data_IF_148919982498
#
_entry.id   IF_148919982498
#
_cell.length_a   1.000
_cell.length_b   1.000
_cell.length_c   1.000
_cell.angle_alpha   90.00
_cell.angle_beta   90.00
_cell.angle_gamma   90.00
#
_symmetry.space_group_name_H-M   'P 1'
#
loop_
_entity.id
_entity.type
_entity.pdbx_description
1 polymer ?
#
# COMPACT_ATOMS: atom_id res chain seq x y z
N UNK A 1 -3.43 -27.15 -24.78
CA UNK A 1 -2.08 -26.29 -24.12
C UNK A 1 -2.23 -25.23 -25.09
N UNK A 2 -2.54 -24.10 -24.50
CA UNK A 2 -2.55 -22.63 -25.59
C UNK A 2 -1.25 -22.47 -25.63
N UNK A 3 -1.16 -21.74 -26.86
CA UNK A 3 -0.18 -21.34 -27.44
C UNK A 3 0.75 -19.88 -26.98
N UNK A 4 1.84 -20.30 -26.21
CA UNK A 4 1.98 -18.71 -25.72
C UNK A 4 2.46 -17.63 -26.78
N UNK A 5 1.97 -16.64 -26.86
CA UNK A 5 2.44 -15.75 -27.62
C UNK A 5 4.05 -15.42 -27.58
N UNK A 6 4.17 -15.01 -26.53
CA UNK A 6 5.73 -14.64 -26.61
C UNK A 6 6.34 -14.94 -24.65
N UNK A 7 7.21 -15.68 -24.60
CA UNK A 7 7.57 -15.93 -23.09
C UNK A 7 7.02 -16.40 -21.95
N UNK A 8 6.09 -17.65 -22.21
CA UNK A 8 4.76 -17.70 -22.14
C UNK A 8 3.84 -17.53 -21.68
N UNK A 9 3.87 -16.13 -21.78
CA UNK A 9 2.51 -15.57 -21.72
C UNK A 9 1.55 -15.51 -23.32
N UNK A 10 0.14 -15.68 -22.82
CA UNK A 10 -0.71 -15.84 -24.02
C UNK A 10 -1.53 -14.70 -24.23
N UNK A 11 -2.10 -14.30 -25.10
CA UNK A 11 -3.09 -13.57 -25.78
C UNK A 11 -4.37 -13.35 -24.85
N UNK A 12 -4.32 -12.31 -24.57
CA UNK A 12 -5.92 -12.58 -24.12
C UNK A 12 -6.95 -11.85 -25.18
N UNK A 13 -8.06 -12.41 -25.48
CA UNK A 13 -8.98 -12.04 -26.31
C UNK A 13 -9.54 -10.84 -25.89
N UNK A 14 -10.58 -9.79 -26.33
CA UNK A 14 -10.89 -8.92 -25.84
C UNK A 14 -12.24 -8.85 -24.75
N UNK A 15 -12.93 -10.23 -24.99
CA UNK A 15 -13.96 -10.56 -23.95
C UNK A 15 -13.21 -11.42 -22.82
N UNK A 16 -11.88 -11.79 -23.12
CA UNK A 16 -10.99 -12.02 -21.92
C UNK A 16 -10.94 -11.10 -21.01
N UNK A 17 -9.98 -10.04 -21.65
CA UNK A 17 -9.49 -9.12 -21.43
C UNK A 17 -10.19 -8.35 -20.56
N UNK A 18 -11.91 -8.29 -20.81
CA UNK A 18 -12.84 -7.46 -19.98
C UNK A 18 -13.28 -8.32 -18.84
N UNK A 19 -13.28 -9.81 -18.61
CA UNK A 19 -13.99 -10.65 -17.42
C UNK A 19 -12.84 -9.77 -16.70
N UNK A 20 -11.30 -10.09 -16.77
CA UNK A 20 -10.15 -10.28 -16.01
C UNK A 20 -10.07 -9.00 -15.51
N UNK A 21 -10.09 -8.30 -16.59
CA UNK A 21 -10.34 -6.61 -15.48
C UNK A 21 -11.37 -6.18 -14.46
N UNK A 22 -12.67 -6.99 -14.67
CA UNK A 22 -13.45 -6.96 -13.78
C UNK A 22 -13.15 -7.76 -12.76
N UNK A 23 -12.60 -9.15 -12.91
CA UNK A 23 -12.30 -9.90 -11.51
C UNK A 23 -11.23 -8.86 -10.66
N UNK A 24 -10.68 -8.41 -11.38
CA UNK A 24 -9.25 -7.84 -10.72
C UNK A 24 -9.93 -6.93 -9.81
N UNK A 25 -10.84 -5.82 -10.53
CA UNK A 25 -11.21 -4.67 -9.89
C UNK A 25 -11.83 -5.34 -8.86
N UNK A 26 -12.93 -6.55 -8.39
CA UNK A 26 -14.01 -7.13 -7.64
C UNK A 26 -13.02 -7.41 -6.82
N UNK A 27 -11.74 -8.50 -7.12
CA UNK A 27 -11.01 -9.20 -6.02
C UNK A 27 -9.94 -8.36 -5.63
N UNK A 28 -9.48 -7.53 -6.04
CA UNK A 28 -7.98 -6.88 -5.36
C UNK A 28 -8.12 -5.31 -4.96
N UNK A 29 -9.43 -4.92 -6.15
CA UNK A 29 -9.25 -3.31 -4.79
C UNK A 29 -8.45 -2.79 -6.09
N UNK A 30 -7.67 -3.17 -7.00
CA UNK A 30 -6.50 -2.68 -7.82
C UNK A 30 -7.43 -1.87 -9.00
N UNK A 31 -8.79 -1.11 -8.63
CA UNK A 31 -9.12 -0.30 -9.89
C UNK A 31 -7.52 1.08 -10.03
N UNK A 32 -6.57 0.41 -10.53
CA UNK A 32 -6.09 1.27 -11.41
C UNK A 32 -6.66 2.76 -11.24
N UNK A 33 -6.39 3.75 -11.06
CA UNK A 33 -7.15 4.63 -10.96
C UNK A 33 -7.79 5.71 -12.21
N UNK A 34 -6.79 5.03 -13.24
CA UNK A 34 -7.63 4.85 -14.80
C UNK A 34 -7.35 4.17 -15.76
N UNK A 35 -8.30 2.99 -14.75
CA UNK A 35 -8.28 1.71 -15.46
C UNK A 35 -6.98 0.88 -16.16
N UNK A 36 -7.21 -0.51 -15.96
CA UNK A 36 -6.03 -1.06 -16.91
C UNK A 36 -6.85 -1.78 -17.96
N UNK A 37 -6.20 -2.89 -18.84
CA UNK A 37 -6.39 -3.66 -19.85
C UNK A 37 -5.66 -4.52 -19.84
N UNK A 38 -5.65 -5.56 -19.59
CA UNK A 38 -4.26 -6.83 -19.34
C UNK A 38 -4.98 -7.48 -20.82
N UNK A 39 -3.23 -7.72 -21.53
CA UNK A 39 -3.49 -8.04 -22.89
C UNK A 39 -2.80 -9.47 -23.58
N UNK A 40 -1.89 -9.51 -22.08
CA UNK A 40 -1.06 -11.01 -22.24
C UNK A 40 -1.19 -11.25 -20.68
N UNK A 41 -0.95 -12.78 -20.78
CA UNK A 41 -1.27 -13.17 -19.39
C UNK A 41 -0.54 -14.28 -19.22
N UNK A 42 0.09 -14.64 -18.02
CA UNK A 42 0.93 -15.91 -17.56
C UNK A 42 0.73 -15.55 -16.05
N UNK A 43 -0.32 -17.09 -15.95
CA UNK A 43 -0.48 -17.59 -14.05
C UNK A 43 -0.97 -16.79 -13.38
N UNK A 44 -1.38 -15.66 -13.73
CA UNK A 44 -2.19 -14.55 -13.11
C UNK A 44 -1.23 -13.18 -13.14
N UNK A 45 -0.06 -13.57 -13.62
CA UNK A 45 0.75 -12.24 -13.94
C UNK A 45 0.04 -11.68 -15.60
N UNK A 46 0.18 -10.14 -15.07
CA UNK A 46 -0.21 -9.43 -16.73
C UNK A 46 0.80 -8.59 -16.91
N UNK A 47 0.53 -8.34 -18.90
CA UNK A 47 0.93 -7.40 -19.32
C UNK A 47 -0.02 -6.36 -19.59
N UNK A 48 -0.59 -5.38 -19.08
CA UNK A 48 -1.66 -4.50 -19.43
C UNK A 48 -1.19 -3.03 -19.95
N UNK A 49 -2.16 -2.45 -20.83
CA UNK A 49 -2.33 -1.21 -20.76
C UNK A 49 -2.66 -0.32 -19.64
N UNK A 50 -2.33 0.77 -19.39
CA UNK A 50 -2.87 1.78 -18.35
C UNK A 50 -4.05 2.66 -19.37
N UNK A 51 -5.19 2.62 -18.95
CA UNK A 51 -6.08 3.79 -18.99
C UNK A 51 -5.50 5.22 -18.89
N UNK A 52 -5.47 6.52 -19.07
CA UNK A 52 -5.57 7.69 -18.90
C UNK A 52 -6.92 8.57 -18.70
N UNK A 53 -7.18 9.30 -17.89
CA UNK A 53 -8.42 10.38 -18.10
C UNK A 53 -8.65 11.26 -18.78
N UNK A 54 -7.52 11.65 -19.63
CA UNK A 54 -7.35 12.38 -20.92
C UNK A 54 -6.64 11.19 -22.22
N UNK A 55 -7.11 11.85 -23.38
CA UNK A 55 -6.68 10.75 -24.52
C UNK A 55 -4.64 11.75 -24.49
N UNK A 56 -4.10 10.66 -24.01
CA UNK A 56 -2.44 9.99 -24.15
C UNK A 56 -2.07 9.76 -25.48
N UNK A 57 -1.16 10.18 -25.77
CA UNK A 57 -0.47 10.31 -27.36
C UNK A 57 0.78 8.46 -26.60
N UNK A 58 0.83 8.41 -25.20
CA UNK A 58 1.57 6.65 -24.55
C UNK A 58 0.29 6.60 -24.04
N UNK A 59 0.43 4.84 -24.62
CA UNK A 59 -0.51 4.10 -23.98
C UNK A 59 0.22 3.19 -23.18
N UNK A 60 0.64 3.82 -21.92
CA UNK A 60 2.17 2.74 -21.08
C UNK A 60 1.56 1.78 -21.01
N UNK A 61 2.29 0.74 -20.74
CA UNK A 61 2.26 -0.82 -20.26
C UNK A 61 2.58 -1.10 -18.99
N UNK A 62 2.16 -2.13 -18.34
CA UNK A 62 2.42 -2.10 -17.19
C UNK A 62 2.69 -3.72 -17.07
N UNK A 63 3.81 -4.49 -16.22
CA UNK A 63 3.65 -5.70 -15.85
C UNK A 63 3.48 -6.31 -14.12
N UNK A 64 2.81 -6.78 -13.73
CA UNK A 64 2.08 -7.06 -12.66
C UNK A 64 2.85 -7.95 -11.82
N UNK A 65 4.02 -8.19 -12.52
CA UNK A 65 4.24 -9.35 -11.35
C UNK A 65 5.82 -8.45 -10.36
N UNK A 66 5.61 -9.17 -9.20
CA UNK A 66 5.73 -8.46 -8.17
C UNK A 66 5.94 -7.63 -7.41
N UNK A 67 4.86 -6.75 -8.31
CA UNK A 67 4.43 -5.03 -8.17
C UNK A 67 3.94 -4.20 -9.63
N UNK A 68 3.90 -2.95 -9.33
CA UNK A 68 3.24 -2.18 -10.69
C UNK A 68 4.20 -1.62 -11.15
N UNK A 69 4.77 -2.28 -12.32
CA UNK A 69 6.31 -1.76 -12.91
C UNK A 69 5.59 -1.54 -14.29
N UNK A 70 6.13 -0.32 -14.78
CA UNK A 70 5.68 0.27 -16.27
C UNK A 70 6.88 -0.67 -16.79
N UNK A 71 6.94 -1.39 -18.16
CA UNK A 71 7.93 -1.76 -18.98
C UNK A 71 7.75 -1.53 -20.41
N UNK A 72 6.81 -0.99 -20.64
CA UNK A 72 7.13 -0.24 -22.00
C UNK A 72 6.19 1.27 -22.29
N UNK A 73 6.74 1.90 -23.24
CA UNK A 73 5.59 3.03 -22.91
C UNK A 73 4.57 3.05 -23.68
N UNK A 74 4.27 2.48 -25.14
CA UNK A 74 3.22 2.17 -25.92
C UNK A 74 3.67 0.49 -25.99
N UNK A 75 1.63 0.35 -26.60
CA UNK A 75 1.63 -1.02 -27.15
C UNK A 75 2.64 -1.40 -28.10
N UNK A 76 2.82 -0.02 -29.20
CA UNK A 76 3.26 -0.23 -29.89
C UNK A 76 5.20 -0.68 -29.96
N UNK A 77 5.38 -0.11 -28.95
CA UNK A 77 7.09 -0.31 -28.30
C UNK A 77 6.93 -1.46 -28.11
N UNK A 78 5.95 -2.17 -26.68
CA UNK A 78 6.15 -3.56 -26.13
C UNK A 78 6.15 -4.37 -28.09
N UNK A 79 4.95 -4.48 -29.22
CA UNK A 79 4.65 -5.21 -30.00
C UNK A 79 6.02 -5.22 -30.87
N UNK A 80 6.99 -4.30 -30.96
CA UNK A 80 8.25 -3.62 -31.69
C UNK A 80 9.22 -5.20 -31.03
N UNK A 81 9.12 -4.44 -29.73
CA UNK A 81 10.11 -5.27 -29.29
C UNK A 81 10.05 -6.79 -28.92
N UNK A 82 8.71 -7.29 -29.48
CA UNK A 82 8.36 -8.90 -29.18
C UNK A 82 9.27 -9.28 -30.39
N UNK A 83 8.96 -8.48 -31.29
CA UNK A 83 9.06 -9.00 -33.14
C UNK A 83 10.14 -8.99 -33.18
N UNK A 84 10.97 -8.29 -32.48
CA UNK A 84 12.95 -7.92 -32.89
C UNK A 84 13.45 -9.35 -32.03
N UNK A 85 12.53 -9.38 -30.73
CA UNK A 85 12.81 -10.32 -29.96
C UNK A 85 13.17 -11.94 -30.92
N UNK A 86 12.16 -12.25 -31.97
CA UNK A 86 11.85 -13.36 -32.18
C UNK A 86 12.67 -12.97 -33.95
N UNK A 87 13.02 -11.85 -34.50
CA UNK A 87 13.44 -12.03 -35.82
C UNK A 87 15.50 -11.75 -35.46
N UNK A 88 15.47 -11.62 -34.25
CA UNK A 88 17.21 -11.81 -33.93
C UNK A 88 17.20 -13.28 -33.63
N UNK A 89 16.28 -13.92 -32.77
CA UNK A 89 16.72 -15.46 -32.08
C UNK A 89 17.29 -14.53 -30.27
N UNK A 90 16.68 -13.49 -30.17
CA UNK A 90 16.73 -13.36 -28.85
C UNK A 90 15.39 -14.39 -27.87
N UNK A 91 14.38 -14.31 -28.31
CA UNK A 91 13.78 -15.58 -28.21
C UNK A 91 13.50 -16.47 -29.16
N UNK A 92 13.78 -17.60 -28.95
CA UNK A 92 14.17 -19.25 -29.52
C UNK A 92 13.49 -20.17 -28.89
N UNK A 93 13.69 -21.28 -29.62
CA UNK A 93 12.89 -22.40 -29.46
C UNK A 93 14.31 -23.51 -29.00
N UNK A 94 14.16 -24.02 -27.89
CA UNK A 94 15.38 -24.46 -27.67
C UNK A 94 15.26 -26.24 -28.06
N UNK A 95 16.38 -27.30 -27.70
CA UNK A 95 16.38 -28.56 -28.08
C UNK A 95 14.92 -29.50 -27.41
N UNK A 96 14.43 -29.05 -26.74
CA UNK A 96 13.41 -29.60 -25.80
C UNK A 96 12.00 -29.53 -26.39
N UNK A 97 11.75 -28.35 -27.53
CA UNK A 97 10.72 -27.32 -27.59
C UNK A 97 10.06 -26.51 -27.25
N UNK A 98 10.61 -25.91 -26.14
CA UNK A 98 10.23 -25.16 -25.55
C UNK A 98 10.90 -23.81 -25.77
N UNK A 99 10.00 -22.90 -25.88
CA UNK A 99 10.06 -21.26 -25.71
C UNK A 99 10.92 -20.84 -24.69
N UNK A 100 12.44 -20.28 -25.17
CA UNK A 100 13.15 -19.77 -24.47
C UNK A 100 13.81 -18.23 -24.63
N UNK A 101 14.68 -17.92 -23.70
CA UNK A 101 15.35 -16.15 -24.09
C UNK A 101 16.27 -16.28 -23.79
N UNK A 102 17.39 -15.54 -24.91
CA UNK A 102 18.29 -14.69 -24.16
C UNK A 102 18.25 -13.60 -23.71
N UNK A 103 18.35 -13.64 -22.56
CA UNK A 103 17.80 -12.23 -21.20
C UNK A 103 18.79 -11.55 -21.84
N UNK A 104 20.70 -11.64 -22.26
CA UNK A 104 21.41 -10.16 -22.32
C UNK A 104 20.50 -9.70 -23.73
N UNK A 105 20.21 -10.88 -24.76
CA UNK A 105 20.14 -10.20 -25.78
C UNK A 105 18.35 -9.10 -25.78
N UNK A 106 17.61 -9.97 -25.22
CA UNK A 106 16.20 -9.57 -24.94
C UNK A 106 16.33 -8.02 -24.25
N UNK A 107 17.39 -7.79 -23.40
CA UNK A 107 17.51 -6.25 -22.73
C UNK A 107 17.84 -5.66 -23.34
N UNK A 108 18.87 -5.41 -24.49
CA UNK A 108 19.56 -4.93 -25.53
C UNK A 108 18.15 -4.41 -26.33
N UNK A 109 17.89 -5.31 -26.35
CA UNK A 109 16.59 -4.79 -27.70
C UNK A 109 15.32 -3.95 -26.69
N UNK A 110 15.32 -4.19 -25.21
CA UNK A 110 14.02 -3.93 -24.64
C UNK A 110 14.36 -2.20 -24.37
N UNK A 111 15.93 -2.07 -24.29
CA UNK A 111 16.87 -0.31 -24.29
C UNK A 111 16.59 0.09 -25.25
N UNK A 112 16.98 -0.41 -26.70
CA UNK A 112 16.07 0.34 -28.03
C UNK A 112 15.12 0.76 -28.23
N UNK A 113 13.95 -0.25 -27.86
CA UNK A 113 12.55 0.37 -28.17
C UNK A 113 12.39 1.86 -26.72
N UNK A 114 13.21 1.36 -25.41
CA UNK A 114 12.63 2.30 -24.55
C UNK A 114 13.90 2.79 -24.11
N UNK A 115 14.45 2.88 -24.66
CA UNK A 115 16.10 3.52 -24.16
C UNK A 115 15.56 4.50 -22.91
N UNK A 116 14.65 5.20 -22.22
CA UNK A 116 14.24 5.98 -20.94
C UNK A 116 13.92 4.56 -20.01
N UNK A 117 14.31 3.57 -19.93
CA UNK A 117 14.27 2.60 -19.03
C UNK A 117 15.45 2.62 -18.23
N UNK A 118 16.28 3.54 -19.30
CA UNK A 118 17.51 3.48 -17.99
C UNK A 118 17.13 4.99 -17.44
N UNK A 119 16.42 5.74 -17.70
CA UNK A 119 15.66 6.92 -16.88
C UNK A 119 14.72 6.87 -15.77
N UNK A 120 14.13 5.43 -16.21
CA UNK A 120 13.00 5.46 -15.13
C UNK A 120 13.66 4.69 -13.90
N UNK A 121 15.28 3.73 -13.87
CA UNK A 121 15.90 3.21 -12.81
C UNK A 121 16.44 3.93 -12.57
N UNK A 122 16.71 5.30 -12.96
CA UNK A 122 17.78 6.44 -12.42
C UNK A 122 16.82 7.49 -12.16
N UNK A 123 15.88 7.46 -11.68
CA UNK A 123 14.57 8.32 -10.81
C UNK A 123 15.98 9.02 -9.92
N UNK A 124 15.28 10.35 -10.15
CA UNK A 124 16.02 11.26 -8.60
C UNK A 124 15.76 11.25 -7.96
N UNK A 125 16.62 11.44 -6.78
CA UNK A 125 16.58 11.11 -5.39
C UNK A 125 16.76 12.33 -4.69
N UNK A 126 15.61 12.53 -4.14
CA UNK A 126 15.93 13.76 -3.07
C UNK A 126 15.63 13.60 -1.39
N UNK A 127 16.28 13.84 -0.50
CA UNK A 127 16.45 13.70 0.85
C UNK A 127 16.21 14.75 1.80
N UNK A 128 15.16 14.98 2.46
CA UNK A 128 14.95 15.59 3.80
C UNK A 128 15.26 15.36 5.20
N UNK A 129 16.76 16.09 5.72
CA UNK A 129 16.63 15.76 6.94
C UNK A 129 16.15 16.43 8.05
N UNK A 130 15.32 15.78 9.15
CA UNK A 130 14.35 16.41 10.38
C UNK A 130 15.27 16.66 10.88
N UNK A 131 15.13 17.66 12.34
CA UNK A 131 15.54 18.06 13.15
C UNK A 131 15.55 16.60 14.30
N UNK A 132 14.71 16.11 14.14
CA UNK A 132 14.96 14.90 15.04
C UNK A 132 16.04 13.78 14.78
N UNK A 133 16.57 13.65 13.70
CA UNK A 133 17.61 12.59 12.88
C UNK A 133 16.64 11.37 11.66
N UNK A 134 15.18 12.21 11.84
CA UNK A 134 14.69 11.03 10.52
C UNK A 134 14.95 12.14 9.00
N UNK A 135 14.35 11.17 8.16
CA UNK A 135 14.83 11.49 6.98
C UNK A 135 13.63 11.14 6.22
N UNK A 136 13.11 11.92 5.36
CA UNK A 136 12.15 11.80 3.57
C UNK A 136 12.99 11.63 2.60
N UNK A 137 13.36 10.74 1.78
CA UNK A 137 13.20 10.14 0.75
C UNK A 137 12.51 10.44 -0.08
N UNK A 138 12.47 11.06 -1.33
CA UNK A 138 11.27 11.11 -2.84
C UNK A 138 12.45 10.71 -3.56
N UNK A 139 11.71 9.56 -4.68
CA UNK A 139 11.89 9.27 -5.99
C UNK A 139 11.19 9.95 -6.90
N UNK A 140 11.58 10.93 -7.86
CA UNK A 140 10.60 11.44 -8.51
C UNK A 140 11.25 10.73 -10.54
N UNK A 141 10.32 10.92 -10.85
CA UNK A 141 10.73 11.00 -12.25
C UNK A 141 11.73 11.31 -12.82
N UNK A 142 12.95 11.07 -13.16
CA UNK A 142 14.25 11.75 -13.66
C UNK A 142 13.52 13.22 -14.23
N UNK A 143 12.99 13.14 -15.50
CA UNK A 143 12.49 14.55 -16.56
C UNK A 143 11.20 15.12 -16.26
N UNK A 144 10.79 14.57 -15.16
CA UNK A 144 9.38 15.45 -14.64
C UNK A 144 9.47 15.56 -12.81
N UNK A 145 8.37 16.46 -12.63
CA UNK A 145 8.42 16.41 -11.05
C UNK A 145 7.80 15.58 -10.79
N UNK A 146 7.14 14.68 -11.04
CA UNK A 146 6.11 13.42 -11.09
C UNK A 146 6.83 12.24 -9.70
N UNK A 147 6.38 12.72 -8.58
CA UNK A 147 6.61 11.69 -7.30
C UNK A 147 6.27 10.50 -7.68
N UNK A 148 7.17 9.52 -7.71
CA UNK A 148 7.12 8.14 -8.18
C UNK A 148 7.28 7.09 -6.16
N UNK A 149 8.00 7.79 -5.52
CA UNK A 149 8.05 7.19 -4.37
C UNK A 149 8.71 8.22 -2.76
N UNK A 150 7.86 7.69 -1.69
CA UNK A 150 8.13 8.78 -0.61
C UNK A 150 8.61 7.56 0.10
N UNK A 151 9.75 7.66 1.11
CA UNK A 151 10.01 7.13 2.15
C UNK A 151 10.34 7.75 3.52
N UNK A 152 9.91 7.16 4.94
CA UNK A 152 10.11 7.84 5.98
C UNK A 152 10.65 7.02 6.55
N UNK A 153 12.15 7.13 6.77
CA UNK A 153 13.41 6.65 7.61
C UNK A 153 13.67 7.19 9.11
N UNK A 154 13.52 6.48 9.70
CA UNK A 154 13.72 6.91 11.17
C UNK A 154 15.47 7.15 11.39
N UNK A 155 15.43 7.85 12.44
CA UNK A 155 16.95 7.79 12.79
C UNK A 155 18.05 6.73 12.91
N UNK A 156 17.21 6.04 13.13
CA UNK A 156 17.97 4.08 13.28
C UNK A 156 18.15 3.79 11.96
N UNK A 157 17.91 4.38 11.02
CA UNK A 157 17.98 4.14 9.72
C UNK A 157 16.51 3.00 9.00
N UNK A 158 15.50 2.80 9.96
CA UNK A 158 14.17 1.79 9.41
C UNK A 158 13.22 2.60 9.03
N UNK A 159 12.79 2.50 7.83
CA UNK A 159 11.90 2.35 6.90
C UNK A 159 10.29 2.26 8.34
N UNK A 160 10.26 3.88 8.34
CA UNK A 160 8.50 4.07 9.00
C UNK A 160 7.20 4.25 8.31
N UNK A 161 7.85 4.20 6.95
CA UNK A 161 6.48 4.87 6.19
C UNK A 161 7.24 4.70 4.85
N UNK A 162 6.44 3.96 3.74
CA UNK A 162 7.08 3.30 2.47
C UNK A 162 5.23 4.10 1.25
N UNK A 163 5.77 5.49 0.47
CA UNK A 163 4.47 5.62 -0.44
C UNK A 163 5.01 5.43 -1.83
N UNK A 164 3.77 4.61 -2.39
CA UNK A 164 4.57 4.49 -4.07
C UNK A 164 3.12 5.24 -4.70
N UNK A 165 3.54 6.24 -5.75
CA UNK A 165 3.25 6.91 -6.62
C UNK A 165 2.97 7.05 -7.71
N UNK A 166 1.50 7.03 -8.49
CA UNK A 166 1.68 6.31 -9.76
C UNK A 166 1.21 7.47 -10.58
N UNK A 167 1.55 7.93 -11.65
CA UNK A 167 1.31 9.49 -12.08
C UNK A 167 0.56 10.43 -11.27
N UNK A 168 1.34 10.74 -10.22
CA UNK A 168 1.17 11.46 -9.44
C UNK A 168 0.13 11.36 -8.26
N UNK A 169 -0.70 10.18 -8.40
CA UNK A 169 -1.78 9.38 -7.00
C UNK A 169 -0.90 8.54 -6.27
N UNK A 170 -1.58 9.02 -5.33
CA UNK A 170 -0.73 7.50 -4.00
C UNK A 170 -2.11 6.15 -4.53
N UNK A 171 -0.82 5.27 -4.81
CA UNK A 171 -1.41 3.44 -5.61
C UNK A 171 -1.08 2.97 -3.89
N UNK A 172 0.12 2.66 -3.69
CA UNK A 172 0.28 1.60 -2.02
C UNK A 172 1.11 2.51 -1.05
N UNK A 173 0.82 2.21 -0.02
CA UNK A 173 0.93 3.17 0.93
C UNK A 173 1.54 2.15 2.28
N UNK A 174 2.65 1.67 2.43
CA UNK A 174 2.58 0.74 3.58
C UNK A 174 3.42 1.45 4.91
N UNK A 175 2.80 1.24 5.91
CA UNK A 175 3.07 1.61 7.13
C UNK A 175 3.98 0.78 8.38
N UNK A 176 5.04 0.81 8.42
CA UNK A 176 5.81 -0.19 9.10
C UNK A 176 5.84 -0.37 10.31
N UNK A 177 5.11 -0.59 11.67
CA UNK A 177 5.31 -0.78 13.38
C UNK A 177 5.99 -1.40 13.34
N UNK A 178 6.91 -0.81 14.44
CA UNK A 178 7.98 -2.49 15.56
C UNK A 178 7.74 -1.37 16.56
N UNK A 179 7.59 -2.54 17.73
CA UNK A 179 7.98 -2.09 19.08
C UNK A 179 8.44 -3.78 19.64
N UNK A 180 9.70 -3.42 20.24
CA UNK A 180 10.59 -3.72 21.25
C UNK A 180 10.53 -4.77 21.71
N UNK A 181 11.50 -5.75 22.13
CA UNK A 181 12.10 -7.06 22.34
C UNK A 181 10.49 -7.92 23.53
N UNK A 182 10.22 -8.43 23.03
CA UNK A 182 8.77 -9.49 23.11
C UNK A 182 7.77 -10.41 22.42
N UNK A 183 7.79 -9.70 21.07
CA UNK A 183 7.03 -10.37 19.60
C UNK A 183 6.43 -8.72 19.07
N UNK A 184 5.79 -8.44 18.30
CA UNK A 184 5.75 -9.12 16.95
C UNK A 184 5.78 -8.11 15.59
N UNK A 185 5.91 -8.39 14.38
CA UNK A 185 6.56 -7.38 12.87
C UNK A 185 4.75 -6.94 13.17
N UNK A 186 4.70 -6.02 12.51
CA UNK A 186 3.20 -5.55 11.89
C UNK A 186 3.09 -4.89 10.67
N UNK A 187 2.42 -5.43 9.54
CA UNK A 187 2.33 -4.95 8.36
C UNK A 187 1.53 -4.27 7.86
N UNK A 188 1.38 -2.85 7.78
CA UNK A 188 -0.06 -2.27 7.39
C UNK A 188 0.02 -1.86 5.89
N UNK A 189 -0.58 -2.46 4.81
CA UNK A 189 -0.92 -1.99 3.73
C UNK A 189 -2.04 -1.31 3.81
N UNK A 190 -1.89 -0.72 3.09
CA UNK A 190 -3.22 0.79 2.47
C UNK A 190 -3.29 1.05 1.05
N UNK A 191 -3.82 0.46 0.64
CA UNK A 191 -4.43 0.62 -0.94
C UNK A 191 -5.28 1.66 -1.10
N UNK A 192 -5.08 3.09 -1.53
CA UNK A 192 -5.67 4.00 -1.60
C UNK A 192 -6.52 4.48 -3.50
N UNK A 193 -7.00 3.29 -3.78
CA UNK A 193 -7.62 3.61 -5.29
C UNK A 193 -8.97 3.78 -5.37
N UNK A 194 -9.76 3.77 -4.47
CA UNK A 194 -10.75 4.15 -4.60
C UNK A 194 -11.44 5.37 -3.47
N UNK A 195 -12.16 6.57 -4.05
CA UNK A 195 -12.75 7.42 -3.10
C UNK A 195 -14.26 6.83 -2.18
N UNK A 196 -14.61 5.34 -2.57
CA UNK A 196 -15.46 4.43 -2.09
C UNK A 196 -14.65 3.10 -1.96
N UNK A 197 -14.98 2.34 -0.32
CA UNK A 197 -14.46 1.44 -0.35
C UNK A 197 -12.96 1.24 0.38
N UNK A 198 -12.40 1.56 1.74
CA UNK A 198 -11.91 1.22 2.08
C UNK A 198 -11.60 -0.61 2.63
N UNK A 199 -10.37 -0.98 1.62
CA UNK A 199 -10.25 -2.48 2.00
C UNK A 199 -9.03 -2.75 3.03
N UNK A 200 -9.33 -2.19 4.48
CA UNK A 200 -9.35 -3.08 5.25
C UNK A 200 -8.41 -4.15 5.53
N UNK A 201 -7.55 -5.06 5.32
CA UNK A 201 -7.62 -6.78 5.75
C UNK A 201 -6.93 -6.43 6.66
N UNK A 202 -7.77 -7.06 8.16
CA UNK A 202 -7.51 -7.17 9.25
C UNK A 202 -7.33 -8.22 9.32
N UNK A 203 -5.58 -8.18 9.94
CA UNK A 203 -5.49 -9.75 11.24
C UNK A 203 -5.33 -9.41 12.65
N UNK A 204 -6.59 -9.96 12.84
CA UNK A 204 -6.67 -9.34 14.51
C UNK A 204 -6.26 -10.71 14.93
N UNK A 205 -5.44 -10.34 16.04
CA UNK A 205 -5.26 -10.49 17.50
C UNK A 205 -4.94 -9.47 18.54
N UNK A 206 -6.00 -9.06 19.43
CA UNK A 206 -6.37 -8.16 20.14
C UNK A 206 -5.16 -7.51 20.76
N UNK A 207 -4.84 -6.40 20.73
CA UNK A 207 -4.60 -5.47 22.06
C UNK A 207 -4.54 -3.96 21.48
N UNK A 208 -5.13 -3.20 22.25
CA UNK A 208 -5.58 -1.63 22.24
C UNK A 208 -3.86 -0.83 22.62
N UNK A 209 -3.65 -0.17 21.24
CA UNK A 209 -2.64 0.87 21.56
C UNK A 209 -2.17 1.43 20.60
N UNK A 210 -2.58 1.79 19.49
CA UNK A 210 -1.56 2.81 17.84
C UNK A 210 -2.20 3.72 18.25
N UNK A 211 -0.96 4.56 18.11
CA UNK A 211 -1.43 6.31 18.10
C UNK A 211 -0.33 6.29 17.40
N UNK A 212 -0.78 6.67 15.76
CA UNK A 212 -0.04 7.21 14.50
C UNK A 212 0.22 8.73 14.82
N UNK A 213 1.48 9.59 14.25
CA UNK A 213 1.08 10.76 13.73
C UNK A 213 0.41 11.28 12.62
N UNK A 214 -0.03 12.36 13.24
CA UNK A 214 -0.95 12.99 12.20
C UNK A 214 0.12 13.53 11.70
N UNK A 215 0.06 13.26 10.30
CA UNK A 215 0.79 13.63 8.93
C UNK A 215 -0.62 14.49 7.68
N UNK A 216 -0.21 15.85 8.02
CA UNK A 216 -0.77 16.44 6.75
C UNK A 216 0.03 17.27 5.79
N UNK A 217 -0.36 16.63 4.32
CA UNK A 217 0.33 16.54 3.16
C UNK A 217 -0.58 17.91 2.22
N UNK A 218 0.63 19.10 1.41
CA UNK A 218 -0.45 19.18 0.66
C UNK A 218 0.20 19.65 -0.58
N UNK A 219 -0.21 19.37 -1.61
CA UNK A 219 -0.05 19.09 -3.14
C UNK A 219 -0.43 20.36 -4.18
N UNK A 220 0.06 20.88 -4.55
CA UNK A 220 -0.36 21.59 -5.40
C UNK A 220 0.17 21.26 -6.99
N UNK A 221 -0.50 21.00 -8.05
CA UNK A 221 -0.21 21.24 -9.48
C UNK A 221 0.45 19.09 -9.26
N UNK A 222 -0.33 18.21 -8.31
CA UNK A 222 0.62 17.02 -8.02
C UNK A 222 2.10 17.25 -7.43
N UNK A 223 2.52 18.16 -7.09
CA UNK A 223 4.05 18.82 -6.59
C UNK A 223 3.66 18.64 -4.99
N UNK A 224 4.42 17.81 -4.05
CA UNK A 224 4.42 17.91 -2.68
C UNK A 224 4.84 19.35 -1.93
N UNK A 225 3.97 20.38 -1.90
CA UNK A 225 4.58 21.69 -1.30
C UNK A 225 4.46 21.88 -0.17
N UNK A 226 4.04 21.03 0.85
CA UNK A 226 4.31 21.13 2.28
C UNK A 226 3.70 20.03 3.28
N UNK A 227 4.58 19.53 3.87
CA UNK A 227 4.31 18.28 4.72
C UNK A 227 4.55 18.91 6.57
N UNK A 228 3.49 18.89 7.28
CA UNK A 228 3.39 18.78 8.27
C UNK A 228 3.20 17.78 9.22
N UNK A 229 4.60 17.31 9.59
CA UNK A 229 3.99 16.39 10.60
C UNK A 229 3.75 16.55 11.97
N UNK A 230 2.44 16.15 12.46
CA UNK A 230 2.18 16.92 13.98
C UNK A 230 3.14 16.24 14.86
N UNK A 231 3.89 17.02 16.16
CA UNK A 231 4.43 16.03 16.64
C UNK A 231 2.93 15.81 17.88
N UNK A 232 3.48 14.62 18.32
CA UNK A 232 2.24 14.08 19.21
C UNK A 232 2.07 15.13 20.26
N UNK A 233 0.62 15.33 20.36
CA UNK A 233 -0.27 15.95 21.18
C UNK A 233 -0.10 15.50 22.38
N UNK A 234 1.35 16.00 23.45
CA UNK A 234 1.42 15.24 24.28
C UNK A 234 -0.52 15.02 25.25
N UNK A 235 -0.73 13.89 25.30
CA UNK A 235 -2.23 13.19 25.74
C UNK A 235 -2.32 14.43 27.21
N UNK A 236 -3.70 14.85 26.49
CA UNK A 236 -4.50 15.29 27.63
C UNK A 236 -4.77 14.39 28.88
N UNK A 237 -4.00 13.63 29.98
CA UNK A 237 -4.17 12.88 30.61
C UNK A 237 -5.50 12.85 31.61
N UNK A 238 -6.06 14.11 31.43
CA UNK A 238 -7.25 14.94 31.74
C UNK A 238 -8.21 14.02 31.76
N UNK A 239 -8.76 13.12 30.57
CA UNK A 239 -9.62 11.93 30.62
C UNK A 239 -9.39 10.72 31.34
N UNK A 240 -7.85 10.17 31.55
CA UNK A 240 -7.57 9.19 31.80
C UNK A 240 -7.33 8.95 33.44
N UNK A 241 -6.85 10.71 33.78
CA UNK A 241 -7.36 10.79 35.46
C UNK A 241 -8.31 10.79 36.08
N UNK A 242 -9.97 11.33 35.20
CA UNK A 242 -10.76 11.56 35.15
C UNK A 242 -11.56 10.17 35.40
N UNK A 243 -11.58 8.79 34.61
CA UNK A 243 -11.84 7.88 34.70
C UNK A 243 -11.46 7.09 35.41
N UNK A 244 -10.09 7.29 35.94
CA UNK A 244 -9.43 6.66 37.31
C UNK A 244 -10.46 7.54 38.80
N UNK A 245 -10.35 8.87 38.66
CA UNK A 245 -11.14 9.48 39.51
C UNK A 245 -12.69 8.71 39.86
N UNK A 246 -13.31 8.67 38.78
CA UNK A 246 -14.84 8.10 38.61
C UNK A 246 -14.86 6.37 38.92
N UNK A 247 -13.86 5.95 38.52
CA UNK A 247 -13.86 4.05 39.14
C UNK A 247 -13.78 3.93 41.14
N UNK A 248 -12.92 4.95 41.25
CA UNK A 248 -12.39 4.92 42.47
C UNK A 248 -14.16 5.46 43.32
N UNK A 249 -14.61 6.04 42.83
CA UNK A 249 -16.07 6.71 43.52
C UNK A 249 -17.07 6.05 43.43
N UNK A 250 -17.01 5.36 42.30
CA UNK A 250 -17.64 4.10 41.74
C UNK A 250 -17.95 2.66 43.10
N UNK A 251 -16.55 2.72 43.50
CA UNK A 251 -16.05 1.65 44.21
C UNK A 251 -16.31 1.91 45.63
N UNK A 252 -15.84 2.97 45.83
CA UNK A 252 -16.18 3.80 47.21
C UNK A 252 -17.86 3.57 47.45
N UNK A 253 -18.59 4.34 46.76
CA UNK A 253 -19.87 3.89 46.88
C UNK A 253 -20.29 2.69 47.17
N UNK A 254 -20.47 1.95 46.36
CA UNK A 254 -20.40 0.50 46.37
C UNK A 254 -20.47 -0.18 48.15
N UNK A 255 -19.19 0.01 48.58
CA UNK A 255 -18.71 -0.27 49.85
C UNK A 255 -20.01 0.51 50.57
N UNK A 256 -19.97 1.96 50.41
CA UNK A 256 -20.65 1.99 51.31
C UNK A 256 -22.56 2.00 51.38
N UNK A 257 -22.94 1.99 50.11
CA UNK A 257 -24.29 0.80 49.52
C UNK A 257 -24.59 -0.29 50.45
N UNK A 258 -23.39 -1.39 50.35
CA UNK A 258 -23.50 -2.57 51.57
C UNK A 258 -23.58 -2.28 52.83
N UNK A 259 -22.27 -1.30 53.88
CA UNK A 259 -22.47 -1.01 55.02
C UNK A 259 -24.13 -0.89 55.47
N UNK A 260 -24.76 0.45 54.76
CA UNK A 260 -25.81 0.88 54.47
C UNK A 260 -26.73 -0.38 54.76
N UNK A 261 -27.09 -0.80 53.92
CA UNK A 261 -27.94 -2.40 53.31
C UNK A 261 -27.55 -3.53 54.96
N UNK A 262 -26.48 -3.54 55.55
CA UNK A 262 -26.24 -4.39 56.34
C UNK A 262 -26.66 -3.80 57.65
N UNK A 263 -26.55 -2.45 58.08
CA UNK A 263 -26.92 -1.94 58.99
C UNK A 263 -28.66 -2.28 58.81
N UNK A 264 -29.25 -1.35 58.06
CA UNK A 264 -30.63 -1.86 57.87
C UNK A 264 -31.30 -3.13 58.22
N UNK A 265 -30.42 -3.92 57.41
CA UNK A 265 -30.91 -5.72 58.16
C UNK A 265 -30.75 -5.78 59.37
N UNK A 266 -29.78 -5.54 60.17
CA UNK A 266 -29.93 -5.82 61.57
C UNK A 266 -30.91 -5.15 62.64
N UNK A 267 -31.26 -3.37 62.17
CA UNK A 267 -32.24 -2.77 62.72
C UNK A 267 -34.10 -3.50 62.33
N UNK A 268 -33.77 -4.06 61.18
CA UNK A 268 -35.18 -5.09 60.85
C UNK A 268 -34.96 -6.23 61.52
N UNK A 269 -33.86 -6.97 62.03
CA UNK A 269 -34.20 -8.39 62.60
C UNK A 269 -34.21 -8.06 64.29
N UNK A 270 -33.62 -6.39 65.08
CA UNK A 270 -33.75 -6.32 66.17
C UNK A 270 -35.47 -5.96 67.03
N UNK A 271 -36.06 -5.13 65.49
CA UNK A 271 -37.43 -5.25 65.80
C UNK A 271 -38.47 -6.35 65.52
N UNK A 272 -37.85 -7.55 65.02
CA UNK A 272 -38.89 -8.53 65.56
C UNK A 272 -38.29 -9.38 66.42
N UNK A 273 -37.15 -9.05 67.04
CA UNK A 273 -37.21 -10.19 68.20
C UNK A 273 -38.55 -10.15 69.16
N UNK A 274 -38.68 -11.55 69.21
CA UNK A 274 -40.38 -11.58 70.18
C UNK A 274 -39.60 -10.79 71.54
N UNK A 275 -40.62 -10.12 72.23
CA UNK A 275 -40.63 -9.18 73.62
C UNK A 275 -41.22 -10.88 74.61
N UNK A 276 -39.90 -11.12 74.93
CA UNK A 276 -39.73 -11.69 76.26
C UNK A 276 -40.21 -11.41 77.81
#
# INVERSE_FOLDING_TARGET
>A
MEVAFFRYYRFLPLEETLEESNLCEEAWGLSLPFGWFPLFEFEGEFFAVVGAEENTENSLILHTYEGIDIIHRSLTNMMLYIAECYETGAYYIDESGNLEENRVAAKNILLKYNPEFHSILEARTETVNNLDGSQVINKYHPESNILLESKIIDRKGHTLESSQYFQGKLYERITYNREIEGFNDYFCDENWFNDYEKYERFSVEYQYKCVTPKIERRYINGVLKKEIIHPDRKRDNLFLVFALFLSIFQFIFSIFFVIYHSLRYKQQNKNNAPLN
#
